data_IF_651851026643
#
_entry.id   IF_651851026643
#
_cell.length_a   1.000
_cell.length_b   1.000
_cell.length_c   1.000
_cell.angle_alpha   90.00
_cell.angle_beta   90.00
_cell.angle_gamma   90.00
#
_symmetry.space_group_name_H-M   'P 1'
#
loop_
_entity.id
_entity.type
_entity.pdbx_description
1 polymer ?
#
# COMPACT_ATOMS: atom_id res chain seq x y z
N UNK A 1 -0.37 1.96 -66.76
CA UNK A 1 -0.69 2.80 -65.89
C UNK A 1 -0.74 3.42 -64.48
N UNK A 2 -2.30 3.02 -64.17
CA UNK A 2 -3.09 3.53 -62.68
C UNK A 2 -2.49 2.84 -61.66
N UNK A 3 -1.95 1.57 -61.79
CA UNK A 3 -1.46 0.52 -60.65
C UNK A 3 -0.10 1.50 -59.87
N UNK A 4 0.57 2.47 -60.69
CA UNK A 4 2.11 2.99 -60.27
C UNK A 4 1.97 4.27 -59.66
N UNK A 5 0.62 4.86 -59.94
CA UNK A 5 0.88 5.91 -58.98
C UNK A 5 -0.07 5.71 -57.76
N UNK A 6 -0.52 4.70 -57.00
CA UNK A 6 -0.86 4.42 -55.75
C UNK A 6 0.02 4.33 -54.26
N UNK A 7 0.49 3.41 -55.00
CA UNK A 7 1.92 3.05 -54.25
C UNK A 7 2.63 3.85 -53.80
N UNK A 8 3.24 4.99 -54.61
CA UNK A 8 4.08 6.07 -53.91
C UNK A 8 3.55 7.26 -53.13
N UNK A 9 1.92 7.29 -53.28
CA UNK A 9 1.38 8.23 -52.19
C UNK A 9 1.55 7.46 -50.73
N UNK A 10 1.35 6.59 -50.63
CA UNK A 10 0.99 5.72 -49.59
C UNK A 10 2.38 5.76 -48.87
N UNK A 11 4.17 5.38 -49.42
CA UNK A 11 4.64 5.79 -49.17
C UNK A 11 5.31 7.06 -48.38
N UNK A 12 4.79 8.08 -49.52
CA UNK A 12 4.81 9.85 -49.07
C UNK A 12 3.97 9.71 -47.73
N UNK A 13 2.78 9.21 -47.73
CA UNK A 13 1.93 9.60 -46.18
C UNK A 13 2.18 8.61 -45.54
N UNK A 14 3.12 7.59 -45.25
CA UNK A 14 3.87 7.09 -44.29
C UNK A 14 5.11 7.72 -43.88
N UNK A 15 5.86 8.37 -44.95
CA UNK A 15 7.17 9.19 -44.34
C UNK A 15 7.05 10.19 -43.69
N UNK A 16 5.65 11.07 -43.96
CA UNK A 16 5.42 12.55 -43.56
C UNK A 16 4.42 11.85 -41.99
N UNK A 17 3.50 11.07 -42.03
CA UNK A 17 2.52 10.62 -40.98
C UNK A 17 3.68 10.33 -39.42
N UNK A 18 4.55 9.13 -40.08
CA UNK A 18 5.51 8.60 -39.00
C UNK A 18 6.60 9.85 -38.11
N UNK A 19 6.91 10.86 -38.26
CA UNK A 19 7.17 12.03 -37.70
C UNK A 19 6.19 12.90 -36.65
N UNK A 20 5.00 12.85 -37.39
CA UNK A 20 3.95 13.77 -36.69
C UNK A 20 2.82 13.20 -35.51
N UNK A 21 3.34 11.42 -35.57
CA UNK A 21 2.48 10.90 -35.04
C UNK A 21 3.08 10.99 -33.55
N UNK A 22 4.49 11.21 -33.16
CA UNK A 22 5.49 11.41 -31.90
C UNK A 22 5.33 12.73 -31.13
N UNK A 23 4.60 13.93 -32.70
CA UNK A 23 4.28 15.20 -32.47
C UNK A 23 3.14 15.40 -32.13
N UNK A 24 1.93 14.46 -32.28
CA UNK A 24 0.71 14.48 -31.81
C UNK A 24 0.35 13.62 -30.77
N UNK A 25 1.41 12.81 -30.62
CA UNK A 25 1.03 12.23 -29.12
C UNK A 25 1.63 13.15 -28.09
N UNK A 26 2.98 14.27 -28.09
CA UNK A 26 3.33 15.21 -27.14
C UNK A 26 2.24 16.30 -27.46
N UNK A 27 1.85 16.73 -27.72
CA UNK A 27 0.38 17.54 -27.79
C UNK A 27 -0.65 16.86 -27.23
N UNK A 28 -0.86 15.72 -27.86
CA UNK A 28 -1.98 15.45 -27.14
C UNK A 28 -1.75 15.15 -25.21
N UNK A 29 -0.87 14.79 -24.87
CA UNK A 29 -0.31 14.57 -23.40
C UNK A 29 -0.22 16.07 -22.69
N UNK A 30 0.38 17.24 -23.96
CA UNK A 30 -0.18 18.34 -23.04
C UNK A 30 -0.85 19.11 -23.25
N UNK A 31 -1.88 18.50 -24.10
CA UNK A 31 -3.60 19.25 -24.31
C UNK A 31 -4.09 18.54 -22.96
N UNK A 32 -4.36 17.45 -22.71
CA UNK A 32 -4.82 16.46 -22.45
C UNK A 32 -3.77 15.43 -21.45
N UNK A 33 -3.42 16.31 -20.46
CA UNK A 33 -2.31 15.81 -19.24
C UNK A 33 -3.66 14.24 -19.22
N UNK A 34 -2.63 13.39 -19.13
CA UNK A 34 -3.12 11.84 -18.32
C UNK A 34 -3.36 12.12 -16.98
N UNK A 35 -4.52 12.65 -16.48
CA UNK A 35 -4.48 12.96 -15.05
C UNK A 35 -4.34 11.51 -14.17
N UNK A 36 -5.02 10.26 -14.71
CA UNK A 36 -4.96 9.19 -14.39
C UNK A 36 -6.72 8.64 -13.49
N UNK A 37 -7.19 9.80 -14.07
CA UNK A 37 -8.94 9.86 -13.07
C UNK A 37 -9.29 9.04 -14.24
N UNK A 38 -9.55 9.34 -15.45
CA UNK A 38 -9.61 8.20 -16.31
C UNK A 38 -9.54 6.69 -16.37
N UNK A 39 -8.50 6.18 -15.46
CA UNK A 39 -7.78 5.17 -15.74
C UNK A 39 -8.85 4.73 -14.52
N UNK A 40 -8.68 5.28 -13.08
CA UNK A 40 -9.11 5.24 -12.07
C UNK A 40 -10.79 5.05 -12.60
N UNK A 41 -11.98 5.60 -12.91
CA UNK A 41 -13.09 5.69 -13.34
C UNK A 41 -12.99 4.13 -14.13
N UNK A 42 -12.58 3.83 -14.87
CA UNK A 42 -12.72 2.87 -15.84
C UNK A 42 -12.69 1.49 -15.12
N UNK A 43 -11.82 1.25 -13.81
CA UNK A 43 -11.79 0.36 -12.80
C UNK A 43 -12.24 0.33 -11.80
N UNK A 44 -12.89 1.33 -11.69
CA UNK A 44 -14.21 1.38 -10.66
C UNK A 44 -15.78 1.25 -11.43
N UNK A 45 -15.75 1.51 -12.73
CA UNK A 45 -16.26 1.14 -13.57
C UNK A 45 -16.90 -0.06 -13.52
N UNK A 46 -15.82 -1.10 -13.02
CA UNK A 46 -16.44 -3.05 -13.23
C UNK A 46 -17.03 -3.29 -11.85
N UNK A 47 -17.25 -2.10 -10.71
CA UNK A 47 -18.53 -2.43 -10.12
C UNK A 47 -19.43 -2.20 -10.36
N UNK A 48 -20.25 -2.46 -11.25
CA UNK A 48 -21.55 -2.55 -11.69
C UNK A 48 -22.89 -3.03 -11.30
N UNK A 49 -23.83 -2.76 -11.20
CA UNK A 49 -25.04 -3.70 -10.18
C UNK A 49 -25.64 -4.25 -10.95
N UNK A 50 -25.55 -3.87 -12.46
CA UNK A 50 -26.18 -5.57 -12.87
C UNK A 50 -25.16 -6.88 -12.86
N UNK A 51 -24.21 -7.04 -12.38
CA UNK A 51 -23.41 -7.86 -12.38
C UNK A 51 -23.67 -8.75 -10.52
N UNK A 52 -24.68 -7.91 -9.78
CA UNK A 52 -25.12 -7.73 -8.63
C UNK A 52 -26.38 -9.59 -8.68
N UNK A 53 -26.60 -9.74 -10.02
CA UNK A 53 -27.03 -11.12 -9.78
C UNK A 53 -26.41 -12.02 -9.80
N UNK A 54 -25.15 -11.98 -9.92
CA UNK A 54 -24.06 -13.11 -10.50
C UNK A 54 -23.26 -12.89 -9.95
N UNK A 55 -23.63 -13.49 -7.81
CA UNK A 55 -22.50 -13.16 -7.31
C UNK A 55 -20.84 -13.74 -7.36
N UNK A 56 -21.03 -14.73 -7.98
CA UNK A 56 -19.18 -15.27 -8.38
C UNK A 56 -18.47 -13.71 -9.46
N UNK A 57 -19.17 -13.59 -10.55
CA UNK A 57 -19.04 -12.72 -11.02
C UNK A 57 -18.49 -11.32 -10.50
N UNK A 58 -19.67 -10.91 -9.23
CA UNK A 58 -19.27 -9.33 -9.00
C UNK A 58 -18.50 -9.53 -7.94
N UNK A 59 -17.93 -11.03 -7.40
CA UNK A 59 -16.56 -10.95 -6.07
C UNK A 59 -15.66 -11.40 -7.26
N UNK A 60 -15.67 -11.79 -8.60
CA UNK A 60 -14.45 -11.19 -8.83
C UNK A 60 -13.84 -10.26 -9.18
N UNK A 61 -14.85 -9.16 -10.13
CA UNK A 61 -14.73 -7.55 -9.82
C UNK A 61 -14.67 -6.86 -8.60
N UNK A 62 -14.67 -7.35 -7.86
CA UNK A 62 -14.68 -6.85 -6.34
C UNK A 62 -12.97 -7.01 -5.93
N UNK A 63 -12.54 -8.30 -6.33
CA UNK A 63 -10.95 -8.89 -5.93
C UNK A 63 -10.50 -7.87 -7.17
N UNK A 64 -10.83 -7.87 -8.11
CA UNK A 64 -9.68 -6.77 -9.41
C UNK A 64 -9.38 -5.65 -8.89
N UNK A 65 -10.82 -4.95 -8.31
CA UNK A 65 -10.83 -3.43 -8.10
C UNK A 65 -9.79 -3.70 -6.68
N UNK A 66 -10.26 -4.20 -5.58
CA UNK A 66 -9.26 -4.63 -3.93
C UNK A 66 -7.73 -4.45 -4.15
N UNK A 67 -7.44 -5.49 -5.28
CA UNK A 67 -5.99 -5.40 -5.25
C UNK A 67 -5.79 -4.44 -6.56
N UNK A 68 -5.92 -3.82 -7.03
CA UNK A 68 -5.94 -2.31 -7.43
C UNK A 68 -5.63 -1.10 -6.52
N UNK A 69 -6.43 -1.60 -5.41
CA UNK A 69 -6.27 -0.58 -4.16
C UNK A 69 -5.47 -0.88 -3.50
N UNK A 70 -4.81 -2.30 -3.30
CA UNK A 70 -4.13 -2.58 -2.23
C UNK A 70 -2.16 -1.61 -2.90
N UNK A 71 -2.21 -2.49 -4.09
CA UNK A 71 -1.01 -1.80 -4.71
C UNK A 71 -0.52 -0.56 -4.91
N UNK A 72 -1.89 0.24 -4.93
CA UNK A 72 -1.99 2.02 -5.11
C UNK A 72 -1.66 2.40 -3.54
N UNK A 73 -2.16 1.59 -2.23
CA UNK A 73 -1.82 1.93 -1.40
C UNK A 73 -0.26 1.62 -0.91
N UNK A 74 0.36 0.75 -1.32
CA UNK A 74 1.81 0.02 -1.33
C UNK A 74 2.40 1.37 -1.94
N UNK A 75 2.46 1.58 -3.28
CA UNK A 75 3.06 2.56 -3.54
C UNK A 75 3.16 4.36 -3.45
N UNK A 76 2.04 4.44 -2.37
CA UNK A 76 1.72 5.78 -2.28
C UNK A 76 2.34 5.58 -0.36
N UNK A 77 2.59 4.59 0.54
CA UNK A 77 3.58 4.38 1.19
C UNK A 77 4.64 4.85 0.82
N UNK A 78 5.13 3.98 -0.40
CA UNK A 78 6.52 3.78 -0.03
C UNK A 78 7.36 5.09 -0.57
N UNK A 79 6.28 6.20 -1.76
CA UNK A 79 6.67 7.30 -2.10
C UNK A 79 6.69 8.27 -0.96
N UNK A 80 6.08 8.38 -0.23
CA UNK A 80 5.89 9.30 1.16
C UNK A 80 6.96 8.82 2.19
N UNK A 81 7.19 7.51 2.25
CA UNK A 81 8.53 7.31 3.02
C UNK A 81 9.83 7.74 2.14
N UNK A 82 10.07 7.98 1.17
CA UNK A 82 11.00 8.58 0.27
C UNK A 82 11.44 9.76 0.33
N UNK A 83 10.03 10.80 0.81
CA UNK A 83 10.18 11.98 0.87
C UNK A 83 11.26 12.35 2.24
N UNK A 84 11.43 11.58 3.06
CA UNK A 84 12.35 11.83 3.99
C UNK A 84 13.78 12.07 3.76
N UNK A 85 14.26 11.53 2.57
CA UNK A 85 15.34 11.17 2.42
C UNK A 85 15.75 12.11 0.80
N UNK A 86 14.52 12.28 0.22
CA UNK A 86 14.59 13.48 -1.46
C UNK A 86 13.44 13.83 -1.12
N UNK A 87 13.11 15.11 -0.55
CA UNK A 87 12.07 15.89 -0.72
C UNK A 87 11.95 16.07 -1.98
N UNK A 88 9.98 16.16 -2.70
CA UNK A 88 9.55 16.36 -3.85
C UNK A 88 8.48 17.01 -3.83
N UNK A 89 8.19 18.45 -4.24
CA UNK A 89 7.20 18.88 -3.77
C UNK A 89 5.96 18.21 -4.86
N UNK A 90 6.37 17.58 -6.18
CA UNK A 90 5.57 16.65 -6.86
C UNK A 90 4.95 15.44 -6.01
N UNK A 91 6.06 15.07 -5.31
CA UNK A 91 5.81 13.73 -5.30
C UNK A 91 4.71 13.93 -3.89
N UNK A 92 5.39 14.82 -2.68
CA UNK A 92 4.17 15.08 -1.94
C UNK A 92 2.76 15.46 -2.58
N UNK A 93 2.48 16.35 -3.06
CA UNK A 93 1.43 16.62 -3.97
C UNK A 93 0.40 15.12 -4.46
N UNK A 94 1.45 14.27 -5.31
CA UNK A 94 0.55 12.93 -5.45
C UNK A 94 0.74 11.91 -4.15
N UNK A 95 0.81 11.98 -3.15
CA UNK A 95 0.39 11.08 -2.02
C UNK A 95 -0.31 11.55 -1.34
N UNK A 96 -1.02 13.33 -1.39
CA UNK A 96 -2.43 13.00 -1.10
C UNK A 96 -3.24 12.90 -1.79
N UNK A 97 -3.11 13.23 -3.39
CA UNK A 97 -3.82 12.72 -3.98
C UNK A 97 -4.00 11.66 -4.44
N UNK A 98 -3.38 10.78 -4.09
CA UNK A 98 -3.65 8.93 -4.19
C UNK A 98 -4.44 8.55 -3.25
N UNK A 99 -4.10 8.97 -1.39
CA UNK A 99 -4.74 8.72 -0.98
C UNK A 99 -6.24 9.34 -0.89
N UNK A 100 -6.98 10.20 -1.99
CA UNK A 100 -7.90 11.03 -1.89
C UNK A 100 -8.79 10.13 -2.92
N UNK A 101 -7.96 8.97 -4.15
CA UNK A 101 -8.15 8.15 -4.47
C UNK A 101 -8.29 7.08 -4.11
N UNK A 102 -7.41 6.46 -2.84
CA UNK A 102 -7.86 5.36 -2.36
C UNK A 102 -9.19 5.30 -1.10
N UNK A 103 -10.03 6.70 -0.77
CA UNK A 103 -10.82 6.38 0.11
C UNK A 103 -11.57 6.50 -1.00
N UNK A 104 -12.02 7.01 -2.29
CA UNK A 104 -13.05 6.51 -3.04
C UNK A 104 -12.93 5.20 -3.25
N UNK A 105 -12.27 4.27 -3.20
CA UNK A 105 -12.30 3.12 -3.79
C UNK A 105 -12.26 2.18 -2.29
N UNK A 106 -12.54 2.40 -0.76
CA UNK A 106 -13.30 2.08 -0.09
C UNK A 106 -14.50 2.73 -0.17
N UNK A 107 -14.73 3.07 -0.21
CA UNK A 107 -16.69 3.73 -0.32
C UNK A 107 -17.09 2.79 -1.35
N UNK A 108 -16.18 2.97 -2.38
CA UNK A 108 -17.67 2.13 -3.20
C UNK A 108 -17.37 0.81 -3.56
N UNK A 109 -15.75 0.10 -3.02
CA UNK A 109 -15.77 -1.27 -2.88
C UNK A 109 -16.72 -1.59 -1.52
N UNK A 110 -17.00 -0.69 -0.42
CA UNK A 110 -17.82 -1.26 0.91
C UNK A 110 -19.22 -1.15 0.30
N UNK A 111 -19.41 -0.40 -0.32
CA UNK A 111 -21.02 -0.01 -0.77
C UNK A 111 -21.22 -1.37 -1.62
N UNK A 112 -20.42 -1.62 -2.76
CA UNK A 112 -20.98 -3.02 -3.77
C UNK A 112 -21.29 -4.31 -2.41
N UNK A 113 -19.56 -4.41 -2.37
CA UNK A 113 -19.69 -5.52 -1.10
C UNK A 113 -20.48 -6.23 -0.12
N UNK A 114 -21.27 -4.77 0.39
CA UNK A 114 -22.88 -4.85 0.94
C UNK A 114 -23.59 -5.30 0.56
N UNK A 115 -23.78 -4.77 -0.85
CA UNK A 115 -25.12 -5.18 -1.82
C UNK A 115 -24.85 -6.66 -2.12
N UNK A 116 -23.33 -7.23 -2.57
CA UNK A 116 -23.53 -8.69 -2.78
C UNK A 116 -23.59 -9.36 -1.44
N UNK A 117 -23.36 -9.17 0.11
CA UNK A 117 -23.75 -9.73 1.47
C UNK A 117 -25.23 -9.95 1.55
N UNK A 118 -26.16 -8.92 0.82
CA UNK A 118 -27.33 -9.22 0.68
C UNK A 118 -27.77 -10.53 -0.62
N UNK A 119 -27.13 -10.94 -1.41
CA UNK A 119 -27.52 -12.35 -1.98
C UNK A 119 -27.05 -13.78 -1.24
N UNK A 120 -28.07 -14.41 -2.09
CA UNK A 120 -27.95 -15.91 -1.80
C UNK A 120 -26.22 -16.46 -1.93
N UNK A 121 -25.45 -16.24 -1.20
CA UNK A 121 -23.71 -16.83 -1.04
C UNK A 121 -23.60 -18.27 -0.48
N UNK A 122 -22.88 -18.76 -1.16
CA UNK A 122 -22.35 -20.10 -0.52
C UNK A 122 -21.29 -19.86 0.43
N UNK A 123 -20.64 -20.55 1.36
CA UNK A 123 -20.07 -20.41 2.22
C UNK A 123 -18.72 -19.66 2.01
N UNK A 124 -17.78 -20.16 0.44
CA UNK A 124 -16.90 -19.74 0.14
C UNK A 124 -16.63 -18.74 0.19
N UNK A 125 -18.10 -18.09 -0.42
CA UNK A 125 -18.20 -17.02 -1.35
C UNK A 125 -18.57 -15.81 -0.39
N UNK A 126 -19.40 -16.14 1.14
CA UNK A 126 -19.41 -15.25 2.20
C UNK A 126 -18.16 -14.99 3.16
N UNK A 127 -17.31 -15.82 2.79
CA UNK A 127 -15.76 -15.55 3.32
C UNK A 127 -15.30 -14.52 2.28
N UNK A 128 -14.80 -15.05 1.50
CA UNK A 128 -14.41 -14.14 0.39
C UNK A 128 -14.78 -12.79 0.43
N UNK A 129 -16.05 -12.64 0.24
CA UNK A 129 -16.54 -10.74 0.15
C UNK A 129 -16.04 -10.54 2.00
N UNK A 130 -16.03 -11.32 2.97
CA UNK A 130 -15.59 -10.84 4.36
C UNK A 130 -14.69 -10.60 4.24
N UNK A 131 -13.76 -11.49 3.70
CA UNK A 131 -12.37 -10.84 3.36
C UNK A 131 -11.75 -9.15 3.16
N UNK A 132 -12.72 -9.04 1.79
CA UNK A 132 -12.71 -7.61 1.03
C UNK A 132 -12.97 -6.73 2.24
N UNK A 133 -14.30 -6.83 2.80
CA UNK A 133 -14.93 -5.80 3.40
C UNK A 133 -13.82 -5.23 4.47
N UNK A 134 -12.96 -6.57 5.51
CA UNK A 134 -11.72 -6.33 6.36
C UNK A 134 -10.82 -5.41 5.92
N UNK A 135 -10.16 -5.86 4.59
CA UNK A 135 -8.92 -5.49 4.02
C UNK A 135 -8.92 -4.10 3.70
N UNK A 136 -10.45 -3.54 2.86
CA UNK A 136 -10.46 -2.55 2.30
C UNK A 136 -9.98 -1.10 3.66
N UNK A 137 -10.25 -1.40 4.74
CA UNK A 137 -10.36 -0.47 5.43
C UNK A 137 -8.88 -0.32 5.88
N UNK A 138 -7.99 -1.30 6.25
CA UNK A 138 -7.03 -1.31 6.12
C UNK A 138 -6.02 -1.03 4.99
N UNK A 139 -6.21 -0.90 3.93
CA UNK A 139 -5.65 -0.58 2.67
C UNK A 139 -5.34 1.13 2.65
N UNK A 140 -7.04 1.79 3.07
CA UNK A 140 -7.35 2.94 3.04
C UNK A 140 -6.44 3.49 3.92
N UNK A 141 -6.52 2.97 5.58
CA UNK A 141 -5.49 3.61 6.71
C UNK A 141 -4.03 3.51 6.45
N UNK A 142 -3.75 2.63 5.42
CA UNK A 142 -2.20 2.81 4.79
C UNK A 142 -2.02 3.85 4.48
N UNK A 143 -2.59 4.35 3.31
CA UNK A 143 -2.99 5.44 2.54
C UNK A 143 -2.68 6.81 3.30
N UNK A 144 -3.93 6.62 4.48
CA UNK A 144 -3.94 7.61 5.51
C UNK A 144 -2.71 7.98 6.47
N UNK A 145 -1.53 6.79 6.96
CA UNK A 145 -0.23 7.28 7.18
C UNK A 145 0.60 7.18 6.12
N UNK A 146 0.29 7.15 5.13
CA UNK A 146 1.72 7.85 3.80
C UNK A 146 0.78 9.41 4.14
N UNK A 147 0.37 10.14 3.99
CA UNK A 147 -0.13 11.13 3.95
C UNK A 147 0.58 11.98 5.44
N UNK A 148 0.22 10.94 6.68
CA UNK A 148 0.66 11.75 7.41
C UNK A 148 2.37 11.17 7.71
N UNK A 149 3.00 10.96 7.10
CA UNK A 149 4.46 10.95 6.93
C UNK A 149 5.21 11.57 6.03
N UNK A 150 3.93 11.78 4.97
CA UNK A 150 4.59 12.92 3.80
C UNK A 150 4.70 14.01 4.77
N UNK A 151 3.46 14.76 5.41
CA UNK A 151 2.82 15.47 5.85
C UNK A 151 4.57 15.88 6.83
N UNK A 152 4.84 14.94 8.17
CA UNK A 152 6.15 14.69 8.80
C UNK A 152 7.02 15.15 7.85
N UNK A 153 7.34 14.38 6.73
CA UNK A 153 8.68 14.86 5.68
C UNK A 153 8.68 16.14 5.38
N UNK A 154 7.50 16.80 4.85
CA UNK A 154 6.94 18.23 4.67
C UNK A 154 7.64 18.74 5.66
N UNK A 155 7.37 18.83 7.32
CA UNK A 155 7.62 19.91 8.80
C UNK A 155 9.54 19.53 8.75
N UNK A 156 9.73 18.38 8.35
CA UNK A 156 11.66 18.01 8.18
C UNK A 156 11.87 19.15 7.03
N UNK A 157 11.66 18.97 5.69
CA UNK A 157 12.07 19.74 4.96
C UNK A 157 11.90 21.52 5.36
N UNK A 158 10.73 22.09 5.33
CA UNK A 158 10.51 23.38 5.70
C UNK A 158 11.17 24.19 6.81
N UNK A 159 11.33 23.25 7.98
CA UNK A 159 11.85 23.84 9.35
C UNK A 159 13.50 23.51 9.16
N UNK A 160 14.14 22.96 7.92
CA UNK A 160 15.41 22.13 7.55
C UNK A 160 15.96 21.61 9.01
N UNK A 161 15.18 20.39 9.48
CA UNK A 161 15.31 19.58 10.49
C UNK A 161 16.58 18.91 10.13
N UNK A 162 17.33 18.69 10.79
CA UNK A 162 18.84 18.10 11.15
C UNK A 162 18.59 17.04 11.75
N UNK A 163 18.57 15.60 11.75
CA UNK A 163 18.82 14.30 12.90
C UNK A 163 20.13 13.89 13.08
N UNK A 164 20.63 13.55 14.61
CA UNK A 164 21.93 13.07 14.54
C UNK A 164 22.23 11.93 13.44
N UNK A 165 23.29 11.72 13.12
CA UNK A 165 23.74 10.14 12.26
C UNK A 165 23.01 9.27 12.63
N UNK A 166 23.44 8.87 14.47
CA UNK A 166 22.89 7.26 14.84
C UNK A 166 21.07 7.53 14.72
N UNK A 167 20.67 8.82 14.77
CA UNK A 167 18.98 8.99 14.35
C UNK A 167 18.17 8.64 12.84
N UNK A 168 19.40 9.17 12.01
CA UNK A 168 19.41 8.94 10.60
C UNK A 168 19.63 7.12 10.27
N UNK A 169 20.66 6.58 10.89
CA UNK A 169 20.52 5.07 10.98
C UNK A 169 19.55 4.52 11.03
N UNK A 170 18.67 4.67 12.59
CA UNK A 170 17.60 3.70 12.94
C UNK A 170 16.76 4.45 12.09
N UNK A 171 16.11 5.36 11.81
CA UNK A 171 15.15 5.55 10.57
C UNK A 171 15.24 4.94 9.22
N UNK A 172 16.65 4.84 8.85
CA UNK A 172 16.74 4.17 7.67
C UNK A 172 16.52 2.72 8.05
N UNK A 173 16.99 2.40 9.17
CA UNK A 173 16.37 0.75 9.63
C UNK A 173 15.03 0.29 9.37
N UNK A 174 14.43 0.98 10.47
CA UNK A 174 12.96 1.26 10.23
C UNK A 174 12.39 1.45 9.04
N UNK A 175 12.30 2.14 8.26
CA UNK A 175 12.21 2.13 7.09
C UNK A 175 12.35 1.15 5.84
N UNK A 176 13.35 0.39 6.31
CA UNK A 176 13.73 -0.62 5.06
C UNK A 176 12.70 -1.88 5.95
N UNK A 177 12.51 -1.82 7.17
CA UNK A 177 11.55 -2.86 7.62
C UNK A 177 9.87 -2.78 7.33
N UNK A 178 9.29 -1.11 7.24
CA UNK A 178 8.48 -0.97 7.14
C UNK A 178 8.06 -1.21 5.22
N UNK A 179 9.26 -1.38 4.52
CA UNK A 179 8.91 -1.46 2.97
C UNK A 179 8.89 -2.95 3.11
N UNK A 180 9.30 -3.90 3.62
CA UNK A 180 9.73 -5.15 3.44
C UNK A 180 7.81 -5.76 3.86
N UNK A 181 7.38 -5.33 5.30
CA UNK A 181 6.29 -5.79 5.39
C UNK A 181 5.21 -5.64 4.73
N UNK A 182 5.21 -4.24 4.11
CA UNK A 182 3.89 -3.84 3.28
C UNK A 182 4.37 -4.59 1.76
N UNK A 183 5.29 -4.94 1.28
CA UNK A 183 5.79 -6.13 0.21
C UNK A 183 5.43 -6.78 0.41
N UNK A 184 5.13 -7.35 1.73
CA UNK A 184 5.05 -8.70 2.01
C UNK A 184 3.41 -9.06 2.09
N UNK A 185 2.91 -8.15 3.10
CA UNK A 185 1.45 -8.11 3.30
C UNK A 185 0.31 -7.95 1.61
N UNK A 186 1.26 -7.30 1.25
CA UNK A 186 0.48 -6.55 -0.51
C UNK A 186 0.57 -7.43 -0.67
N UNK A 187 1.52 -8.41 -1.04
CA UNK A 187 1.75 -9.28 -2.39
C UNK A 187 1.27 -10.98 -1.53
N UNK A 188 1.17 -11.36 -0.41
CA UNK A 188 0.40 -12.22 0.12
C UNK A 188 -1.38 -12.12 -0.41
N UNK A 189 -1.72 -10.58 -0.21
CA UNK A 189 -3.13 -10.33 -0.75
C UNK A 189 -3.27 -10.34 -1.81
N UNK A 190 -2.97 -10.17 -3.05
CA UNK A 190 -3.11 -10.36 -4.45
C UNK A 190 -2.55 -11.79 -4.63
N UNK A 191 -1.66 -12.39 -4.14
CA UNK A 191 -1.59 -13.65 -4.42
C UNK A 191 -2.63 -15.02 -3.97
N UNK A 192 -2.96 -14.53 -2.96
CA UNK A 192 -3.98 -15.36 -1.81
C UNK A 192 -2.68 -15.97 -1.28
N UNK A 193 -1.60 -15.39 -1.09
CA UNK A 193 -0.55 -16.92 -0.27
C UNK A 193 -0.52 -16.49 1.18
N UNK A 194 -0.93 -17.49 1.61
CA UNK A 194 -0.94 -17.66 3.47
C UNK A 194 0.05 -17.89 3.90
N UNK A 195 1.51 -18.35 3.36
CA UNK A 195 2.67 -19.01 3.54
C UNK A 195 3.33 -17.82 3.65
N UNK A 196 2.77 -16.69 2.00
CA UNK A 196 3.57 -15.41 2.75
C UNK A 196 3.08 -14.77 3.91
N UNK A 197 1.79 -14.88 3.91
CA UNK A 197 0.91 -13.88 4.79
C UNK A 197 1.79 -14.29 6.49
N UNK A 198 2.08 -15.49 6.48
CA UNK A 198 2.67 -15.81 7.87
C UNK A 198 3.91 -15.32 8.19
N UNK A 199 4.82 -14.58 7.36
CA UNK A 199 6.08 -13.74 7.57
C UNK A 199 5.57 -12.78 8.08
N UNK A 200 4.33 -11.92 8.01
CA UNK A 200 4.15 -10.70 8.15
C UNK A 200 4.40 -10.52 9.83
N UNK A 201 3.73 -11.39 10.56
CA UNK A 201 3.85 -10.75 11.74
C UNK A 201 4.88 -11.30 12.95
N UNK A 202 5.76 -11.70 12.51
CA UNK A 202 7.02 -12.18 13.17
C UNK A 202 7.87 -10.88 12.65
N UNK A 203 7.49 -9.77 11.35
CA UNK A 203 8.18 -8.76 10.79
C UNK A 203 7.62 -7.56 11.69
N UNK A 204 6.30 -7.76 12.16
CA UNK A 204 5.32 -6.46 12.75
C UNK A 204 6.20 -6.77 14.41
N UNK A 205 6.04 -8.10 14.88
CA UNK A 205 6.86 -7.53 16.31
C UNK A 205 8.41 -7.18 16.28
N UNK A 206 9.13 -7.25 15.04
CA UNK A 206 10.40 -6.59 15.20
C UNK A 206 10.70 -5.32 14.98
N UNK A 207 9.25 -4.78 13.96
CA UNK A 207 8.98 -3.46 13.67
C UNK A 207 8.53 -2.71 15.19
N UNK A 208 7.57 -3.55 16.15
CA UNK A 208 6.80 -2.72 17.41
C UNK A 208 8.54 -2.56 18.35
N UNK A 209 9.47 -3.60 18.13
CA UNK A 209 10.56 -3.52 19.12
C UNK A 209 11.52 -2.35 18.61
N UNK A 210 11.64 -2.05 17.70
CA UNK A 210 12.25 -1.36 16.99
C UNK A 210 11.98 -0.18 17.39
N UNK A 211 10.85 0.49 17.01
CA UNK A 211 9.85 1.41 17.36
C UNK A 211 10.11 1.93 18.84
N UNK A 212 10.22 0.89 20.33
CA UNK A 212 10.29 1.22 21.55
C UNK A 212 11.50 1.25 21.59
N UNK A 213 12.60 0.85 20.78
CA UNK A 213 14.26 1.04 21.33
C UNK A 213 14.69 2.73 20.62
N UNK A 214 13.81 2.55 19.57
CA UNK A 214 14.06 4.23 18.83
C UNK A 214 13.62 5.27 19.71
N UNK A 215 12.39 4.26 20.30
CA UNK A 215 11.90 6.05 21.51
C UNK A 215 12.59 6.13 22.30
N UNK A 216 13.16 4.96 23.42
CA UNK A 216 13.86 4.95 24.41
C UNK A 216 15.64 5.69 23.63
N UNK A 217 16.34 5.59 22.85
CA UNK A 217 17.12 6.53 22.26
C UNK A 217 16.83 7.91 22.34
N UNK A 218 15.85 7.71 21.65
CA UNK A 218 15.48 9.83 21.59
C UNK A 218 15.29 10.35 22.84
N UNK A 219 14.63 9.13 23.70
CA UNK A 219 14.74 10.04 25.27
C UNK A 219 15.96 10.87 25.82
N UNK A 220 16.95 9.79 25.56
CA UNK A 220 18.59 9.54 25.96
C UNK A 220 19.24 11.17 24.81
N UNK A 221 18.60 11.01 23.83
CA UNK A 221 19.32 12.16 22.92
C UNK A 221 18.63 13.17 23.79
N UNK A 222 17.18 13.24 24.42
CA UNK A 222 16.61 14.65 24.58
C UNK A 222 17.05 14.90 26.31
N UNK A 223 17.45 14.22 26.82
CA UNK A 223 17.99 13.93 28.16
C UNK A 223 19.54 15.05 27.90
N UNK A 224 20.37 14.40 26.66
CA UNK A 224 21.78 15.00 26.81
C UNK A 224 21.98 16.23 26.12
N UNK A 225 20.62 17.18 25.74
CA UNK A 225 20.80 18.08 24.72
C UNK A 225 21.29 17.56 23.45
N UNK A 226 21.68 16.36 22.65
CA UNK A 226 21.46 16.43 21.55
C UNK A 226 20.60 16.23 20.28
N UNK A 227 19.52 16.46 20.88
CA UNK A 227 18.05 16.73 20.45
C UNK A 227 17.17 18.20 20.67
N UNK A 228 16.67 19.04 19.75
CA UNK A 228 15.45 19.67 20.21
C UNK A 228 13.98 18.65 20.18
N UNK A 229 13.76 19.40 20.93
CA UNK A 229 12.02 19.46 21.58
C UNK A 229 11.25 19.59 19.90
N UNK A 230 11.87 20.08 18.94
CA UNK A 230 10.74 19.90 17.58
C UNK A 230 11.25 18.79 16.67
N UNK A 231 12.42 17.99 17.26
CA UNK A 231 13.22 17.39 16.07
C UNK A 231 12.05 15.89 16.52
N UNK A 232 12.25 16.28 18.63
CA UNK A 232 11.19 14.50 18.86
C UNK A 232 9.74 14.44 18.29
N UNK A 233 9.27 15.65 18.86
CA UNK A 233 7.99 15.40 17.88
C UNK A 233 7.75 14.91 16.71
N UNK A 234 8.63 15.46 15.52
CA UNK A 234 8.55 14.51 14.01
C UNK A 234 9.16 13.51 13.91
N UNK A 235 10.37 12.84 15.06
CA UNK A 235 10.38 11.38 15.15
C UNK A 235 9.64 11.09 15.61
N UNK A 236 8.92 11.11 16.73
CA UNK A 236 8.23 9.98 17.28
C UNK A 236 6.82 10.07 16.25
N UNK A 237 6.22 10.85 15.62
CA UNK A 237 5.46 10.85 14.81
C UNK A 237 5.51 9.58 13.58
N UNK A 238 6.66 9.98 12.82
CA UNK A 238 7.44 8.88 11.95
C UNK A 238 7.19 7.66 12.48
N UNK A 239 7.49 7.47 13.94
CA UNK A 239 7.40 6.01 14.69
C UNK A 239 6.12 5.64 14.72
N UNK A 240 5.38 6.70 15.34
CA UNK A 240 3.98 5.92 15.67
C UNK A 240 3.29 5.69 14.06
N UNK A 241 3.73 5.97 12.80
CA UNK A 241 3.26 5.84 11.73
C UNK A 241 3.35 4.53 10.91
N UNK A 242 5.03 4.29 11.33
CA UNK A 242 5.38 3.09 11.01
C UNK A 242 5.10 1.78 11.82
N UNK A 243 4.79 2.22 12.64
CA UNK A 243 3.84 1.24 13.57
C UNK A 243 2.61 0.82 13.28
N UNK A 244 1.93 2.00 12.96
CA UNK A 244 0.26 1.68 12.62
C UNK A 244 0.36 0.95 11.50
N UNK A 245 1.10 1.09 10.10
CA UNK A 245 0.94 0.57 8.62
C UNK A 245 1.67 -1.24 9.30
N UNK A 246 2.67 -1.15 10.34
CA UNK A 246 2.91 -2.62 10.38
C UNK A 246 1.80 -3.24 11.30
N UNK A 247 1.09 -2.97 11.73
CA UNK A 247 -0.53 -3.23 12.49
C UNK A 247 -1.12 -3.32 11.55
N UNK A 248 -1.73 -2.54 10.32
CA UNK A 248 -2.55 -2.77 9.29
C UNK A 248 -1.92 -3.86 8.37
N UNK A 249 -0.85 -4.30 8.15
CA UNK A 249 -0.11 -5.20 7.19
C UNK A 249 -0.34 -6.72 8.18
N UNK A 250 -0.43 -6.31 9.80
CA UNK A 250 -0.54 -7.68 10.42
C UNK A 250 -1.94 -8.15 10.37
N UNK A 251 -3.02 -6.88 10.51
CA UNK A 251 -4.73 -7.41 10.48
C UNK A 251 -5.00 -7.87 8.89
N UNK A 252 -4.16 -7.57 7.53
CA UNK A 252 -4.02 -7.77 6.45
C UNK A 252 -4.16 -9.02 6.18
N UNK A 253 -2.79 -9.55 6.23
CA UNK A 253 -2.03 -11.48 7.06
C UNK A 253 -3.34 -12.08 7.82
N UNK A 254 -3.57 -11.75 8.91
CA UNK A 254 -4.81 -12.24 9.67
C UNK A 254 -6.31 -12.86 8.76
N UNK A 255 -6.15 -11.95 7.63
CA UNK A 255 -7.36 -11.74 7.10
C UNK A 255 -7.09 -12.89 6.10
N UNK A 256 -6.04 -13.20 5.07
CA UNK A 256 -6.17 -14.41 4.57
C UNK A 256 -6.02 -15.36 5.15
N UNK A 257 -5.13 -15.78 6.18
CA UNK A 257 -4.69 -16.77 6.88
C UNK A 257 -6.66 -17.22 7.37
N UNK A 258 -6.91 -16.43 8.09
CA UNK A 258 -8.48 -17.12 8.37
C UNK A 258 -9.31 -17.90 7.28
N UNK A 259 -9.03 -17.23 6.18
CA UNK A 259 -9.71 -17.74 5.45
C UNK A 259 -9.28 -19.17 4.70
N UNK A 260 -8.36 -19.78 4.96
CA UNK A 260 -7.73 -20.90 4.84
C UNK A 260 -8.32 -22.26 6.39
N UNK A 261 -8.32 -21.67 6.98
CA UNK A 261 -8.82 -22.21 8.57
C UNK A 261 -10.12 -22.49 8.38
N UNK A 262 -10.99 -22.94 7.86
CA UNK A 262 -12.27 -23.23 7.95
C UNK A 262 -12.42 -22.93 9.67
N UNK A 263 -12.31 -22.07 10.56
CA UNK A 263 -12.60 -21.91 12.12
C UNK A 263 -12.72 -20.46 12.02
N UNK A 264 -13.60 -20.03 12.42
CA UNK A 264 -14.27 -18.30 12.16
C UNK A 264 -14.36 -18.23 13.71
N UNK A 265 -13.46 -18.52 14.67
CA UNK A 265 -12.90 -17.97 15.94
C UNK A 265 -12.01 -17.47 16.16
N UNK A 266 -11.87 -16.02 16.08
CA UNK A 266 -11.16 -15.34 16.22
C UNK A 266 -10.43 -15.68 17.55
N UNK A 267 -10.73 -15.90 18.67
CA UNK A 267 -9.59 -16.58 19.67
C UNK A 267 -9.25 -18.01 19.78
N UNK A 268 -9.55 -18.89 18.53
CA UNK A 268 -8.73 -20.24 18.67
C UNK A 268 -8.01 -19.72 17.61
N UNK A 269 -8.06 -18.68 16.90
CA UNK A 269 -6.86 -18.57 15.45
C UNK A 269 -5.66 -17.69 16.42
N UNK A 270 -6.21 -16.80 17.32
CA UNK A 270 -5.09 -16.46 17.90
C UNK A 270 -4.62 -17.21 19.25
N UNK A 271 -5.02 -17.92 19.46
CA UNK A 271 -4.13 -19.39 20.11
C UNK A 271 -3.82 -20.59 19.45
N UNK A 272 -4.08 -20.68 18.07
CA UNK A 272 -3.42 -21.45 16.94
C UNK A 272 -2.29 -20.67 16.36
N UNK A 273 -2.06 -19.30 16.19
CA UNK A 273 -1.28 -18.77 15.63
C UNK A 273 -0.16 -18.34 17.10
N UNK A 274 -0.65 -18.86 18.47
CA UNK A 274 -0.41 -18.48 18.99
C UNK A 274 0.76 -20.09 19.35
N UNK A 275 0.15 -21.02 18.95
CA UNK A 275 0.35 -22.59 18.79
C UNK A 275 1.69 -22.47 17.39
N UNK A 276 1.34 -21.96 16.51
CA UNK A 276 1.82 -21.79 15.41
C UNK A 276 3.04 -21.11 15.46
N UNK A 277 3.21 -20.20 16.58
CA UNK A 277 4.74 -19.76 16.94
C UNK A 277 5.42 -21.14 17.35
N UNK A 278 4.92 -22.13 17.03
CA UNK A 278 5.94 -23.09 17.20
C UNK A 278 7.24 -22.77 16.18
N UNK A 279 7.46 -23.29 14.92
CA UNK A 279 8.83 -23.53 14.65
C UNK A 279 9.08 -22.41 13.54
N UNK A 280 7.76 -22.05 11.92
CA UNK A 280 8.21 -21.11 11.43
C UNK A 280 8.05 -19.39 11.92
N UNK A 281 7.38 -19.13 12.74
CA UNK A 281 7.52 -17.99 13.20
C UNK A 281 8.65 -17.67 14.21
N UNK A 282 9.22 -18.37 14.81
CA UNK A 282 10.37 -18.58 15.22
C UNK A 282 11.65 -18.10 14.34
N UNK A 283 11.77 -18.95 13.66
CA UNK A 283 12.34 -19.00 12.33
C UNK A 283 12.43 -17.45 11.59
N UNK A 284 11.13 -17.07 11.13
CA UNK A 284 11.11 -16.07 10.98
C UNK A 284 11.49 -14.62 11.68
N UNK A 285 11.45 -14.42 13.18
CA UNK A 285 11.38 -13.86 13.88
C UNK A 285 12.98 -13.86 14.08
N UNK A 286 13.84 -14.64 13.97
CA UNK A 286 15.09 -14.40 14.06
C UNK A 286 16.19 -14.21 12.77
N UNK A 287 15.60 -14.62 11.60
CA UNK A 287 15.68 -14.16 10.61
C UNK A 287 15.59 -12.46 10.49
N UNK A 288 14.42 -11.95 10.55
CA UNK A 288 14.39 -10.50 10.81
C UNK A 288 14.82 -10.03 12.03
N UNK A 289 15.21 -10.30 12.74
CA UNK A 289 16.31 -9.95 14.59
C UNK A 289 17.43 -9.88 13.63
N UNK A 290 17.93 -10.55 13.27
CA UNK A 290 19.52 -10.42 12.52
C UNK A 290 19.80 -9.36 11.67
N UNK A 291 18.41 -9.09 10.43
CA UNK A 291 18.17 -8.57 9.21
C UNK A 291 17.91 -6.83 10.21
N UNK A 292 16.89 -6.58 10.87
CA UNK A 292 16.64 -5.20 11.67
C UNK A 292 17.33 -4.98 13.18
N UNK A 293 18.39 -4.59 12.93
CA UNK A 293 18.72 -4.05 14.38
C UNK A 293 19.31 -3.01 14.47
N UNK A 294 19.58 -2.28 15.38
CA UNK A 294 19.85 -0.60 15.93
C UNK A 294 21.41 -1.05 15.49
#
# INVERSE_FOLDING_TARGET
DRLRSRGLGDVYKRQVLLPCIGLMEHMVELLFPDDGSAAEEQEMDRLEERFLQHPALSIEQSRLVTNSMAERAEGNLLMAVGLRNRWSDKDFRMVGETESVIDRYEDKLGTYLMKITSKSLSQSQSEEVSKYLHTISDFERISDHALNISEAAKEIHDKDLQFSPEACHELDVIESAVREILSVAVGAFVENDPQRAARVEPLEEIIDGLCDEMKSHHVDRLQSGSCTLNQGFVFNDLLTNYERVADHCSNIAVAIIELESDSFDTHEYLNSVRAMKSSSFARYYEEYKQEYHL
#
